data_IF_891679719642
#
_entry.id   IF_891679719642
#
_cell.length_a   1.000
_cell.length_b   1.000
_cell.length_c   1.000
_cell.angle_alpha   90.00
_cell.angle_beta   90.00
_cell.angle_gamma   90.00
#
_symmetry.space_group_name_H-M   'P 1'
#
loop_
_entity.id
_entity.type
_entity.pdbx_description
1 polymer ?
#
# COMPACT_ATOMS: atom_id res chain seq x y z
N UNK A 1 -18.37 -10.26 11.55
CA UNK A 1 -18.88 -9.77 13.17
C UNK A 1 -17.79 -9.80 14.24
N UNK A 2 -17.78 -9.01 15.13
CA UNK A 2 -16.65 -8.90 16.71
C UNK A 2 -17.17 -10.11 17.80
N UNK A 3 -16.70 -10.87 18.41
CA UNK A 3 -16.94 -11.38 19.06
C UNK A 3 -16.18 -11.21 20.53
N UNK A 4 -16.54 -11.06 21.56
CA UNK A 4 -15.75 -10.49 22.93
C UNK A 4 -15.99 -11.92 23.22
N UNK A 5 -15.01 -12.60 24.29
CA UNK A 5 -14.90 -13.83 24.56
C UNK A 5 -13.83 -14.00 25.38
N UNK A 6 -14.14 -13.37 26.51
CA UNK A 6 -13.47 -13.41 28.31
C UNK A 6 -13.97 -13.49 29.31
N UNK A 7 -13.01 -14.27 30.20
CA UNK A 7 -13.90 -14.25 31.39
C UNK A 7 -13.18 -13.29 32.40
N UNK A 8 -12.13 -12.12 31.70
CA UNK A 8 -11.48 -11.04 32.61
C UNK A 8 -12.41 -9.81 32.81
N UNK A 9 -12.74 -9.49 33.67
CA UNK A 9 -13.61 -8.69 33.87
C UNK A 9 -13.24 -7.10 33.29
N UNK A 10 -11.78 -6.76 33.38
CA UNK A 10 -10.99 -5.46 33.25
C UNK A 10 -11.55 -5.24 31.66
N UNK A 11 -10.84 -6.83 30.93
CA UNK A 11 -10.85 -6.32 29.42
C UNK A 11 -11.87 -7.07 29.11
N UNK A 12 -13.40 -7.39 29.61
CA UNK A 12 -14.58 -7.44 29.08
C UNK A 12 -15.22 -5.84 28.75
N UNK A 13 -14.88 -5.29 29.88
CA UNK A 13 -15.67 -3.87 30.25
C UNK A 13 -14.95 -2.78 29.74
N UNK A 14 -13.46 -3.01 29.53
CA UNK A 14 -12.68 -1.69 28.44
C UNK A 14 -13.02 -1.95 27.10
N UNK A 15 -12.77 -3.34 26.53
CA UNK A 15 -13.19 -3.16 25.14
C UNK A 15 -14.69 -3.18 24.58
N UNK A 16 -15.66 -3.58 25.83
CA UNK A 16 -17.05 -3.46 24.94
C UNK A 16 -17.07 -2.17 25.27
N UNK A 17 -16.75 -0.74 25.65
CA UNK A 17 -17.34 0.29 26.33
C UNK A 17 -16.24 0.82 24.98
N UNK A 18 -14.79 0.23 24.99
CA UNK A 18 -14.13 0.87 23.25
C UNK A 18 -15.09 0.74 22.05
N UNK A 19 -15.93 -0.76 21.84
CA UNK A 19 -16.48 -0.90 20.88
C UNK A 19 -18.01 -0.27 20.70
N UNK A 20 -18.51 -0.02 21.68
CA UNK A 20 -19.77 0.38 21.93
C UNK A 20 -19.33 2.48 21.64
N UNK A 21 -18.76 2.91 22.29
CA UNK A 21 -18.11 4.39 21.96
C UNK A 21 -17.95 4.35 20.08
N UNK A 22 -18.28 3.53 19.26
CA UNK A 22 -17.42 3.62 18.02
C UNK A 22 -18.87 2.87 17.33
N UNK A 23 -19.77 2.81 17.46
CA UNK A 23 -21.11 2.41 17.03
C UNK A 23 -20.55 1.08 16.22
N UNK A 24 -19.64 -0.18 17.10
CA UNK A 24 -19.60 -0.97 16.38
C UNK A 24 -20.53 -2.54 16.49
N UNK A 25 -20.80 -3.18 15.60
CA UNK A 25 -21.54 -4.13 16.17
C UNK A 25 -20.99 -5.23 16.35
N UNK A 26 -20.64 -6.00 17.88
CA UNK A 26 -20.52 -6.94 18.44
C UNK A 26 -21.33 -7.95 19.38
N UNK A 27 -20.79 -9.07 19.48
CA UNK A 27 -21.51 -9.93 20.39
C UNK A 27 -20.75 -10.63 21.52
N UNK A 28 -21.02 -11.10 22.31
CA UNK A 28 -20.29 -11.69 23.90
C UNK A 28 -20.62 -13.09 23.88
N UNK A 29 -19.40 -13.83 24.16
CA UNK A 29 -19.83 -15.33 24.64
C UNK A 29 -18.90 -15.75 25.32
N UNK A 30 -18.86 -16.86 26.06
CA UNK A 30 -18.14 -17.71 27.09
C UNK A 30 -16.89 -17.76 26.77
N UNK A 31 -15.77 -17.72 26.94
CA UNK A 31 -14.70 -18.53 26.09
C UNK A 31 -14.43 -20.23 26.14
N UNK A 32 -14.27 -20.72 25.22
CA UNK A 32 -13.85 -22.22 24.68
C UNK A 32 -15.79 -22.65 24.64
N UNK A 33 -16.60 -22.03 24.15
CA UNK A 33 -17.92 -22.12 23.48
C UNK A 33 -17.99 -21.91 21.61
N UNK A 34 -18.67 -22.52 21.10
CA UNK A 34 -18.75 -21.84 20.02
C UNK A 34 -19.37 -20.57 19.28
N UNK A 35 -18.59 -20.05 18.62
CA UNK A 35 -18.57 -18.83 18.03
C UNK A 35 -20.24 -18.68 16.59
N UNK A 36 -20.98 -17.67 16.55
CA UNK A 36 -21.42 -17.71 15.74
C UNK A 36 -21.18 -17.82 13.76
N UNK A 37 -21.77 -18.03 13.10
CA UNK A 37 -21.43 -18.50 12.27
C UNK A 37 -20.65 -17.26 10.96
N UNK A 38 -21.37 -16.08 11.49
CA UNK A 38 -20.88 -14.95 11.16
C UNK A 38 -19.46 -13.98 11.95
N UNK A 39 -19.12 -14.95 12.92
CA UNK A 39 -17.92 -14.71 13.46
C UNK A 39 -16.39 -14.05 12.58
N UNK A 40 -15.90 -13.07 12.31
CA UNK A 40 -14.46 -12.84 11.41
C UNK A 40 -13.60 -12.69 12.66
N UNK A 41 -13.72 -11.86 13.60
CA UNK A 41 -12.58 -11.88 14.94
C UNK A 41 -13.05 -11.94 16.32
N UNK A 42 -12.50 -12.66 17.16
CA UNK A 42 -12.88 -13.02 18.26
C UNK A 42 -11.54 -11.76 19.50
N UNK A 43 -12.05 -11.58 20.15
CA UNK A 43 -11.22 -10.72 21.45
C UNK A 43 -10.97 -11.46 22.64
N UNK A 44 -10.00 -12.13 22.95
CA UNK A 44 -9.75 -12.25 24.28
C UNK A 44 -9.13 -12.25 24.89
N UNK A 45 -8.71 -12.61 26.58
CA UNK A 45 -7.60 -11.73 27.30
C UNK A 45 -6.36 -12.59 27.07
N UNK A 46 -5.24 -11.89 27.00
CA UNK A 46 -4.17 -13.11 27.25
C UNK A 46 -3.62 -13.93 28.11
N UNK A 47 -4.28 -14.09 29.47
CA UNK A 47 -4.29 -15.14 30.44
C UNK A 47 -4.98 -16.28 29.68
N UNK A 48 -5.73 -16.20 28.60
CA UNK A 48 -6.87 -16.84 28.24
C UNK A 48 -6.55 -17.66 26.73
N UNK A 49 -5.52 -16.75 26.15
CA UNK A 49 -5.17 -17.52 24.77
C UNK A 49 -4.62 -18.55 25.16
N UNK A 50 -4.28 -19.08 25.68
CA UNK A 50 -3.43 -20.57 25.60
C UNK A 50 -1.76 -20.47 24.93
N UNK A 51 -1.40 -21.57 25.32
CA UNK A 51 0.33 -21.29 24.42
C UNK A 51 0.14 -21.27 22.83
N UNK A 52 -1.13 -20.94 22.28
CA UNK A 52 -0.82 -21.10 21.12
C UNK A 52 -2.59 -20.05 20.82
N UNK A 53 -2.78 -18.44 20.35
CA UNK A 53 -4.20 -17.73 20.40
C UNK A 53 -4.79 -17.94 19.33
N UNK A 54 -4.19 -18.58 18.31
CA UNK A 54 -5.25 -19.36 17.39
C UNK A 54 -5.18 -20.71 17.40
N UNK A 55 -5.45 -21.40 18.66
CA UNK A 55 -5.83 -23.00 18.59
C UNK A 55 -7.36 -22.93 19.12
N UNK A 56 -7.73 -21.74 20.25
CA UNK A 56 -9.12 -22.11 20.96
C UNK A 56 -10.51 -21.61 19.57
N UNK A 57 -9.73 -21.03 18.83
CA UNK A 57 -11.49 -20.69 17.97
C UNK A 57 -10.60 -20.63 16.11
N UNK A 58 -10.60 -22.25 15.71
CA UNK A 58 -10.16 -22.59 14.40
C UNK A 58 -10.87 -21.69 13.14
N UNK A 59 -10.23 -20.93 12.33
CA UNK A 59 -10.67 -20.39 11.21
C UNK A 59 -11.38 -19.14 11.55
N UNK A 60 -11.37 -18.55 12.64
CA UNK A 60 -11.81 -17.19 13.25
C UNK A 60 -10.24 -16.17 14.07
N UNK A 61 -9.89 -15.18 13.24
CA UNK A 61 -9.02 -14.54 13.43
C UNK A 61 -9.08 -13.88 14.97
N UNK A 62 -8.44 -13.96 15.53
CA UNK A 62 -7.95 -13.72 17.52
C UNK A 62 -7.44 -12.59 17.65
N UNK A 63 -8.05 -11.60 18.47
CA UNK A 63 -7.04 -10.63 19.20
C UNK A 63 -6.77 -10.89 20.70
N UNK A 64 -5.76 -10.77 21.02
CA UNK A 64 -5.20 -10.82 22.32
C UNK A 64 -5.38 -9.20 22.76
N UNK A 65 -6.08 -9.36 23.53
CA UNK A 65 -5.99 -8.10 24.38
C UNK A 65 -5.53 -8.16 25.78
N UNK A 66 -4.71 -7.24 25.66
CA UNK A 66 -3.69 -6.70 27.27
C UNK A 66 -4.13 -6.12 28.01
N UNK A 67 -4.39 -5.89 29.19
CA UNK A 67 -5.37 -5.18 30.39
C UNK A 67 -4.61 -4.61 30.62
N UNK A 68 -3.46 -3.89 30.11
CA UNK A 68 -2.96 -2.37 30.05
C UNK A 68 -3.37 -1.60 29.53
N UNK A 69 -3.58 -2.36 27.97
CA UNK A 69 -3.62 -1.28 26.64
C UNK A 69 -5.15 -2.23 25.93
N UNK A 70 -6.38 -2.44 26.72
CA UNK A 70 -7.24 -3.10 25.55
C UNK A 70 -8.17 -2.09 24.03
N UNK A 71 -7.68 -0.92 24.76
CA UNK A 71 -8.14 -0.21 23.38
C UNK A 71 -7.11 -0.60 22.32
N UNK A 72 -5.99 -0.96 22.04
CA UNK A 72 -5.47 -1.34 20.87
C UNK A 72 -5.74 -2.91 20.61
N UNK A 73 -6.29 -3.45 20.56
CA UNK A 73 -7.41 -4.68 20.46
C UNK A 73 -8.09 -4.77 19.86
N UNK A 74 -9.40 -3.63 20.23
CA UNK A 74 -10.15 -3.03 19.41
C UNK A 74 -9.93 -2.45 17.80
N UNK A 75 -8.74 -1.79 17.98
CA UNK A 75 -8.21 -0.87 16.82
C UNK A 75 -7.75 -2.13 15.89
N UNK A 76 -6.95 -3.35 16.30
CA UNK A 76 -7.01 -4.34 15.25
C UNK A 76 -8.20 -5.16 15.06
N UNK A 77 -8.99 -5.68 15.82
CA UNK A 77 -10.07 -5.79 15.88
C UNK A 77 -10.74 -5.09 14.29
N UNK A 78 -11.21 -3.62 14.86
CA UNK A 78 -11.44 -3.30 13.55
C UNK A 78 -10.92 -3.06 11.94
N UNK A 79 -9.08 -3.09 12.36
CA UNK A 79 -8.53 -2.93 11.53
C UNK A 79 -8.95 -4.14 10.50
N UNK A 80 -9.01 -5.54 11.31
CA UNK A 80 -9.31 -7.27 10.58
C UNK A 80 -10.68 -6.96 9.83
N UNK A 81 -11.96 -6.21 10.58
CA UNK A 81 -13.08 -6.35 10.19
C UNK A 81 -13.39 -5.05 9.28
N UNK A 82 -12.40 -4.51 8.36
CA UNK A 82 -12.44 -3.54 7.26
C UNK A 82 -11.59 -4.29 6.07
N UNK A 83 -10.96 -5.56 6.52
CA UNK A 83 -10.62 -6.11 5.20
C UNK A 83 -9.07 -6.08 6.04
N UNK A 84 -8.28 -5.27 6.46
CA UNK A 84 -6.84 -5.42 7.08
C UNK A 84 -6.81 -6.29 7.62
N UNK A 85 -6.15 -7.75 7.64
CA UNK A 85 -5.73 -8.88 7.68
C UNK A 85 -4.21 -8.26 8.13
N UNK A 86 -4.06 -8.92 9.49
CA UNK A 86 -2.22 -8.07 9.73
C UNK A 86 -1.31 -8.32 8.42
N UNK A 87 -1.89 -8.76 7.18
CA UNK A 87 -0.98 -8.64 6.04
C UNK A 87 -0.34 -7.03 5.93
N UNK A 88 0.77 -6.97 5.02
CA UNK A 88 1.45 -5.39 5.16
C UNK A 88 0.62 -5.24 3.56
N UNK A 89 0.08 -4.23 3.39
CA UNK A 89 -0.21 -3.97 2.48
C UNK A 89 0.55 -2.33 1.81
N UNK A 90 1.33 -2.46 0.55
CA UNK A 90 1.88 -1.43 0.56
C UNK A 90 1.41 -0.66 -0.76
N UNK A 91 0.87 0.43 -0.82
CA UNK A 91 -0.19 1.50 -1.81
C UNK A 91 1.26 2.30 -2.41
N UNK A 92 0.76 2.61 -4.08
CA UNK A 92 1.83 3.08 -4.87
C UNK A 92 1.06 3.79 -5.74
N UNK A 93 1.38 5.11 -5.13
CA UNK A 93 0.90 5.89 -6.74
C UNK A 93 1.86 6.62 -7.47
N UNK A 94 1.77 6.04 -8.73
CA UNK A 94 3.17 6.31 -9.58
C UNK A 94 3.01 7.76 -10.09
N UNK A 95 4.19 8.18 -10.45
CA UNK A 95 4.59 9.33 -10.93
C UNK A 95 6.37 9.24 -10.93
N UNK A 96 6.61 10.86 -11.44
CA UNK A 96 8.38 11.05 -11.81
C UNK A 96 8.91 10.47 -9.95
N UNK A 97 8.56 10.94 -8.94
CA UNK A 97 8.46 10.45 -7.36
C UNK A 97 7.40 9.95 -7.32
N UNK A 98 7.16 8.91 -6.61
CA UNK A 98 5.79 7.96 -6.52
C UNK A 98 5.95 8.07 -5.25
N UNK A 99 4.53 8.30 -4.58
CA UNK A 99 4.42 8.14 -3.24
C UNK A 99 3.87 7.15 -2.85
N UNK A 100 4.52 6.72 -1.69
CA UNK A 100 4.31 5.32 -1.36
C UNK A 100 4.14 5.16 0.18
N UNK A 101 3.26 4.21 0.47
CA UNK A 101 2.63 4.18 1.54
C UNK A 101 2.60 2.95 2.25
N UNK A 102 3.01 2.63 3.47
CA UNK A 102 2.90 1.27 3.61
C UNK A 102 2.00 1.15 5.04
N UNK A 103 1.10 -0.15 4.49
CA UNK A 103 -0.03 -0.14 5.75
C UNK A 103 0.50 -1.75 6.66
N UNK A 104 -0.21 -1.51 7.53
CA UNK A 104 -0.01 -3.17 8.81
C UNK A 104 -1.63 -2.60 9.21
N UNK A 105 -2.89 -3.62 8.88
CA UNK A 105 -3.71 -4.03 9.21
C UNK A 105 -4.60 -2.69 9.28
N UNK A 106 -4.51 -1.77 8.12
CA UNK A 106 -5.19 -0.55 7.53
C UNK A 106 -4.31 0.18 8.12
N UNK A 107 -3.51 0.22 8.90
CA UNK A 107 -2.69 1.92 9.70
C UNK A 107 -1.97 2.00 9.11
N UNK A 108 -1.45 3.31 8.82
CA UNK A 108 -0.07 4.00 8.03
C UNK A 108 0.72 3.68 9.13
N UNK A 109 2.14 3.15 8.59
CA UNK A 109 3.06 2.77 9.49
C UNK A 109 4.61 3.37 9.05
N UNK A 110 4.42 3.78 7.29
CA UNK A 110 5.54 4.23 6.89
C UNK A 110 4.80 5.25 5.30
N UNK A 111 5.53 6.21 5.34
CA UNK A 111 5.34 6.45 4.06
C UNK A 111 6.53 7.22 3.14
N UNK A 112 6.91 7.33 2.00
CA UNK A 112 8.52 7.89 1.08
C UNK A 112 7.53 8.81 -0.22
N UNK A 113 8.67 9.36 -0.26
CA UNK A 113 8.68 10.00 -2.06
C UNK A 113 9.88 9.75 -2.45
N UNK A 114 10.28 9.13 -3.48
CA UNK A 114 11.20 8.71 -4.08
C UNK A 114 11.32 8.88 -5.45
N UNK A 115 12.20 9.06 -5.94
CA UNK A 115 12.38 8.70 -7.13
C UNK A 115 12.31 7.54 -8.04
N UNK A 116 11.45 7.57 -9.35
CA UNK A 116 10.55 6.32 -9.78
C UNK A 116 12.27 5.01 -9.85
N UNK A 117 13.13 5.50 -9.84
CA UNK A 117 14.14 4.33 -10.05
C UNK A 117 14.51 3.65 -8.67
N UNK A 118 14.16 4.57 -7.58
CA UNK A 118 14.46 3.77 -6.05
C UNK A 118 12.81 2.80 -5.39
N UNK A 119 12.13 3.27 -6.25
CA UNK A 119 10.60 3.11 -5.83
C UNK A 119 10.87 1.57 -5.57
N UNK A 120 11.01 0.98 -6.41
CA UNK A 120 10.68 -0.66 -6.53
C UNK A 120 11.76 -1.29 -4.71
N UNK A 121 12.54 -0.62 -4.74
CA UNK A 121 13.77 -0.94 -4.25
C UNK A 121 13.33 -0.64 -2.49
N UNK A 122 13.17 0.51 -2.42
CA UNK A 122 11.58 1.03 -0.78
C UNK A 122 11.04 0.12 -0.75
N UNK A 123 10.03 -0.18 -1.66
CA UNK A 123 8.91 -1.21 -1.48
C UNK A 123 9.75 -2.71 -0.96
N UNK A 124 10.74 -3.04 -1.63
CA UNK A 124 11.57 -4.65 -1.78
C UNK A 124 11.72 -4.40 0.00
N UNK A 125 12.57 -3.30 0.52
CA UNK A 125 12.91 -3.69 1.76
C UNK A 125 11.60 -3.49 2.68
N UNK A 126 10.76 -3.29 2.67
CA UNK A 126 9.73 -2.98 3.83
C UNK A 126 8.99 -3.86 3.53
N UNK A 127 8.82 -5.15 2.46
CA UNK A 127 8.16 -6.45 2.20
C UNK A 127 9.06 -7.32 2.55
N UNK A 128 10.45 -7.07 2.90
CA UNK A 128 11.86 -8.31 2.87
C UNK A 128 11.35 -9.65 3.76
N UNK A 129 10.90 -9.11 4.62
CA UNK A 129 10.69 -10.27 6.00
C UNK A 129 8.64 -10.67 6.26
N UNK A 130 8.30 -9.93 5.60
CA UNK A 130 6.73 -9.71 5.59
C UNK A 130 6.33 -11.43 5.08
N UNK A 131 5.39 -11.96 5.66
CA UNK A 131 4.67 -13.21 5.16
C UNK A 131 3.51 -12.54 4.35
N UNK A 132 3.53 -12.86 3.19
CA UNK A 132 2.16 -12.61 1.91
C UNK A 132 1.95 -11.10 2.09
N UNK A 133 3.03 -10.06 1.58
CA UNK A 133 2.81 -8.87 1.11
C UNK A 133 1.86 -8.59 -0.13
N UNK A 134 1.25 -7.61 -0.35
CA UNK A 134 0.62 -7.01 -1.60
C UNK A 134 1.05 -5.66 -1.49
N UNK A 135 1.27 -5.35 -3.12
CA UNK A 135 1.49 -4.28 -3.28
C UNK A 135 0.38 -3.57 -4.33
N UNK A 136 -0.26 -2.60 -4.35
CA UNK A 136 -1.24 -2.06 -4.87
C UNK A 136 -0.68 -0.71 -5.34
N UNK A 137 -0.51 -1.03 -7.02
CA UNK A 137 0.00 -0.11 -7.78
C UNK A 137 -1.29 0.86 -8.45
N UNK A 138 -1.38 2.37 -8.40
CA UNK A 138 -2.29 3.00 -9.41
C UNK A 138 -2.38 2.64 -10.81
N UNK A 139 -3.25 2.81 -11.70
CA UNK A 139 -3.13 3.19 -12.99
C UNK A 139 -2.78 4.70 -13.96
N UNK A 140 -2.65 5.22 -13.35
CA UNK A 140 -2.62 6.57 -13.52
C UNK A 140 -1.47 6.67 -14.44
N UNK A 141 -0.28 6.97 -13.82
CA UNK A 141 0.83 7.42 -14.84
C UNK A 141 1.36 5.92 -14.38
N UNK A 142 0.95 5.07 -16.42
CA UNK A 142 0.96 4.08 -17.17
C UNK A 142 2.76 3.99 -17.27
N UNK A 143 3.60 4.86 -17.49
CA UNK A 143 4.83 4.85 -18.02
C UNK A 143 5.90 4.26 -16.48
N UNK A 144 5.46 4.79 -15.48
CA UNK A 144 5.96 4.95 -14.26
C UNK A 144 5.41 3.71 -13.38
N UNK A 145 3.92 3.34 -13.22
CA UNK A 145 3.53 2.15 -12.73
C UNK A 145 4.28 1.20 -13.36
N UNK A 146 4.14 1.02 -14.64
CA UNK A 146 4.76 -0.13 -15.41
C UNK A 146 5.85 -0.32 -15.04
N UNK A 147 7.03 0.59 -14.80
CA UNK A 147 8.56 0.28 -14.13
C UNK A 147 8.26 -0.40 -13.09
N UNK A 148 7.56 0.24 -12.08
CA UNK A 148 6.91 -0.26 -10.33
C UNK A 148 6.73 -1.51 -10.43
N UNK A 149 5.80 -1.87 -11.29
CA UNK A 149 4.86 -3.77 -11.30
C UNK A 149 5.79 -4.26 -11.89
N UNK A 150 6.87 -4.23 -12.96
CA UNK A 150 7.56 -5.06 -13.82
C UNK A 150 8.81 -5.54 -12.88
N UNK A 151 9.51 -4.29 -12.24
CA UNK A 151 10.79 -4.71 -11.36
C UNK A 151 10.03 -5.41 -10.01
N UNK A 152 9.12 -5.54 -9.46
CA UNK A 152 8.74 -5.72 -8.24
C UNK A 152 8.17 -7.67 -8.79
N UNK A 153 7.41 -7.34 -9.71
CA UNK A 153 7.21 -8.79 -10.49
C UNK A 153 8.24 -9.72 -10.45
N UNK A 154 9.36 -8.76 -10.97
CA UNK A 154 10.58 -9.74 -11.53
C UNK A 154 11.27 -10.36 -10.03
N UNK A 155 11.19 -9.29 -8.99
CA UNK A 155 11.66 -9.96 -7.47
C UNK A 155 10.62 -10.73 -7.12
N UNK A 156 9.63 -11.34 -7.57
CA UNK A 156 8.35 -12.09 -7.14
C UNK A 156 7.42 -11.78 -5.79
N UNK A 157 7.23 -10.70 -6.03
CA UNK A 157 6.19 -9.65 -5.17
C UNK A 157 4.88 -9.72 -5.54
N UNK A 158 3.80 -10.09 -4.96
CA UNK A 158 2.58 -9.91 -5.41
C UNK A 158 2.11 -8.47 -5.76
N UNK A 159 1.39 -8.08 -6.84
CA UNK A 159 1.17 -6.91 -7.18
C UNK A 159 -0.27 -6.69 -7.94
N UNK A 160 -1.05 -6.04 -7.41
CA UNK A 160 -2.32 -5.73 -7.70
C UNK A 160 -2.57 -3.77 -8.39
N UNK A 161 -2.95 -3.99 -9.64
CA UNK A 161 -2.99 -2.76 -10.27
C UNK A 161 -4.68 -2.57 -9.78
N UNK A 162 -4.84 -0.95 -9.48
CA UNK A 162 -5.54 -0.43 -9.11
C UNK A 162 -6.27 0.68 -9.69
N UNK A 163 -7.61 0.46 -10.16
CA UNK A 163 -8.59 1.46 -10.96
C UNK A 163 -8.50 2.73 -10.30
N UNK A 164 -8.31 4.02 -10.37
CA UNK A 164 -8.70 5.23 -9.71
C UNK A 164 -9.38 5.95 -10.59
N UNK A 165 -9.99 5.30 -11.72
CA UNK A 165 -10.95 6.12 -12.83
C UNK A 165 -12.18 6.19 -11.83
N UNK A 166 -12.17 7.75 -11.68
CA UNK A 166 -13.89 7.86 -10.40
C UNK A 166 -13.29 8.14 -9.27
N UNK A 167 -12.54 7.31 -9.14
CA UNK A 167 -12.24 7.76 -7.03
C UNK A 167 -11.74 9.31 -6.84
N UNK A 168 -12.25 10.38 -7.26
CA UNK A 168 -12.09 11.94 -6.97
C UNK A 168 -12.77 12.48 -5.50
N UNK A 169 -12.13 12.45 -4.28
CA UNK A 169 -11.73 13.13 -3.70
C UNK A 169 -11.47 14.64 -3.75
N UNK A 170 -12.12 15.66 -3.98
CA UNK A 170 -11.85 16.93 -4.46
C UNK A 170 -10.76 17.78 -3.17
N UNK A 171 -9.72 17.26 -3.47
CA UNK A 171 -9.41 17.73 -2.47
C UNK A 171 -8.49 19.62 -2.61
N UNK A 172 -8.97 20.94 -2.39
CA UNK A 172 -8.84 22.21 -3.33
C UNK A 172 -7.45 22.04 -3.42
N UNK A 173 -7.02 23.05 -4.40
CA UNK A 173 -6.00 23.64 -5.04
C UNK A 173 -5.20 24.71 -3.79
N UNK A 174 -4.18 23.65 -3.18
CA UNK A 174 -3.33 24.23 -2.52
C UNK A 174 -1.76 23.27 -1.91
N UNK A 175 -1.57 21.66 -1.89
CA UNK A 175 -0.92 21.00 -1.29
C UNK A 175 -0.12 20.25 -2.20
N UNK A 176 0.52 20.92 -3.17
CA UNK A 176 1.27 19.82 -4.31
C UNK A 176 2.39 18.76 -4.08
N UNK A 177 2.85 18.78 -2.30
CA UNK A 177 3.93 17.99 -2.21
C UNK A 177 3.33 17.05 -1.22
N UNK A 178 1.87 16.81 -0.78
CA UNK A 178 1.83 15.83 0.09
C UNK A 178 0.46 14.84 -0.82
N UNK A 179 -0.24 14.91 -1.57
CA UNK A 179 -0.85 14.78 -2.42
C UNK A 179 -1.11 13.40 -3.66
N UNK A 180 0.26 13.41 -4.17
CA UNK A 180 1.47 11.65 -3.67
C UNK A 180 1.11 10.62 -3.14
N UNK A 181 1.85 11.07 -1.76
CA UNK A 181 1.45 10.27 -0.07
C UNK A 181 -0.06 9.85 -0.43
N UNK A 182 -1.06 11.01 -0.13
CA UNK A 182 -2.19 10.57 0.28
C UNK A 182 -2.92 9.97 -0.91
N UNK A 183 -2.84 9.69 -2.10
CA UNK A 183 -3.03 9.03 -2.80
C UNK A 183 -2.66 7.19 -2.78
N UNK A 184 -1.32 7.46 -2.67
CA UNK A 184 -1.15 6.03 -2.12
C UNK A 184 -1.48 5.53 -0.47
N UNK A 185 -1.96 6.06 0.14
CA UNK A 185 -2.51 5.54 1.61
C UNK A 185 -4.12 5.12 0.46
N UNK A 186 -5.03 6.15 -0.38
CA UNK A 186 -5.96 5.82 -0.69
C UNK A 186 -5.73 4.44 -1.78
N UNK A 187 -5.05 4.31 -2.55
CA UNK A 187 -4.62 3.04 -3.21
C UNK A 187 -4.19 1.41 -2.45
N UNK A 188 -3.23 2.17 -1.31
CA UNK A 188 -3.42 1.12 -0.39
C UNK A 188 -4.42 0.28 0.04
N UNK A 189 -5.80 0.97 0.21
CA UNK A 189 -7.13 0.87 0.49
C UNK A 189 -8.23 0.14 -0.26
N UNK A 190 -7.52 0.42 -1.86
CA UNK A 190 -8.69 -0.17 -3.05
C UNK A 190 -8.27 -1.43 -2.94
N UNK A 191 -9.54 -2.42 -3.57
CA UNK A 191 -8.76 -3.33 -4.19
C UNK A 191 -8.16 -3.59 -5.12
N UNK A 192 -7.53 -4.15 -5.91
CA UNK A 192 -6.82 -4.47 -7.37
C UNK A 192 -7.07 -5.19 -8.41
N UNK A 193 -6.46 -5.37 -9.38
CA UNK A 193 -6.36 -6.78 -10.32
C UNK A 193 -4.84 -7.13 -9.88
N UNK A 194 -5.10 -8.67 -9.97
CA UNK A 194 -3.46 -8.97 -9.89
C UNK A 194 -2.86 -9.06 -11.51
N UNK A 195 -1.21 -8.76 -11.08
CA UNK A 195 -0.60 -8.19 -12.72
C UNK A 195 0.52 -8.89 -12.37
N UNK A 196 1.24 -9.33 -13.30
CA UNK A 196 2.60 -10.10 -13.61
C UNK A 196 3.19 -9.47 -14.35
N UNK A 197 3.08 -7.69 -14.90
CA UNK A 197 4.15 -7.07 -15.10
C UNK A 197 2.75 -6.24 -16.33
N UNK A 198 3.11 -5.18 -16.78
CA UNK A 198 2.17 -4.00 -17.44
C UNK A 198 2.89 -3.99 -19.12
N UNK A 199 3.15 -4.59 -19.85
CA UNK A 199 3.43 -3.76 -20.68
C UNK A 199 2.37 -2.49 -21.90
N UNK A 200 3.41 -1.37 -21.69
CA UNK A 200 2.97 0.26 -21.95
C UNK A 200 3.85 0.57 -23.29
N UNK A 201 3.10 0.48 -24.38
CA UNK A 201 3.24 1.33 -25.63
C UNK A 201 3.40 3.01 -25.22
N UNK A 202 4.80 3.96 -25.70
CA UNK A 202 4.58 5.23 -24.73
C UNK A 202 3.92 5.70 -26.38
N UNK A 203 3.03 6.96 -25.48
CA UNK A 203 2.09 7.57 -26.71
C UNK A 203 2.89 8.72 -27.12
N UNK A 204 2.84 9.44 -28.29
CA UNK A 204 3.49 10.56 -28.81
C UNK A 204 3.13 11.49 -27.63
N UNK A 205 1.98 11.71 -26.65
CA UNK A 205 2.27 12.66 -25.28
C UNK A 205 3.13 12.65 -24.37
N UNK A 206 3.56 11.35 -23.86
CA UNK A 206 4.28 11.02 -22.95
C UNK A 206 5.55 11.38 -23.71
N UNK A 207 5.97 11.00 -24.61
CA UNK A 207 6.97 11.19 -25.56
C UNK A 207 7.31 12.68 -25.30
N UNK A 208 6.31 13.53 -25.33
CA UNK A 208 6.56 14.84 -25.49
C UNK A 208 6.85 15.38 -24.01
N UNK A 209 6.23 15.01 -23.43
CA UNK A 209 6.63 14.95 -21.60
C UNK A 209 8.22 15.08 -21.71
N UNK A 210 8.57 14.02 -22.07
CA UNK A 210 9.65 13.15 -21.53
C UNK A 210 11.13 14.70 -22.58
N UNK A 211 10.60 15.34 -23.49
CA UNK A 211 11.50 15.51 -24.36
C UNK A 211 11.56 17.01 -23.92
N UNK A 212 10.31 17.37 -22.90
CA UNK A 212 10.07 18.97 -22.72
C UNK A 212 11.09 18.95 -21.47
N UNK A 213 10.99 17.87 -20.15
CA UNK A 213 11.17 17.48 -18.94
C UNK A 213 13.12 17.75 -19.48
N UNK A 214 13.17 17.16 -20.23
CA UNK A 214 14.83 17.10 -20.90
C UNK A 214 15.41 18.83 -21.12
N UNK A 215 14.51 19.38 -21.99
CA UNK A 215 15.17 20.38 -22.05
C UNK A 215 15.02 21.65 -20.74
N UNK A 216 14.47 21.20 -19.96
CA UNK A 216 14.50 21.93 -18.64
C UNK A 216 15.46 21.78 -17.89
N UNK A 217 15.94 20.57 -17.93
CA UNK A 217 16.87 20.10 -17.25
C UNK A 217 18.52 20.22 -18.10
N UNK A 218 18.19 19.96 -18.92
CA UNK A 218 19.66 20.26 -19.80
C UNK A 218 20.14 21.74 -19.57
N UNK A 219 21.49 21.96 -19.22
CA UNK A 219 21.91 23.36 -19.02
C UNK A 219 21.84 23.91 -20.69
N UNK A 220 21.65 23.58 -21.52
CA UNK A 220 21.77 24.06 -22.61
C UNK A 220 20.33 23.93 -23.73
N UNK A 221 19.60 23.52 -22.97
CA UNK A 221 18.01 23.43 -22.64
C UNK A 221 17.67 22.66 -24.22
N UNK A 222 18.37 21.41 -24.60
CA UNK A 222 18.51 20.64 -25.08
C UNK A 222 17.19 19.56 -25.47
N UNK A 223 16.67 19.20 -26.52
CA UNK A 223 15.63 18.42 -26.47
C UNK A 223 15.85 16.96 -26.84
N UNK A 224 15.88 15.77 -26.18
CA UNK A 224 16.45 14.19 -26.58
C UNK A 224 15.22 14.29 -27.90
N UNK A 225 16.26 13.14 -28.73
CA UNK A 225 15.59 12.57 -29.75
C UNK A 225 14.87 11.76 -29.60
N UNK A 226 13.49 11.20 -30.52
CA UNK A 226 12.88 10.38 -30.00
C UNK A 226 13.08 8.89 -29.82
N UNK A 227 14.41 8.81 -30.29
CA UNK A 227 14.75 7.09 -29.72
C UNK A 227 15.40 7.10 -28.58
N UNK A 228 16.13 8.52 -28.02
CA UNK A 228 15.98 8.63 -26.30
C UNK A 228 15.09 8.94 -25.78
N UNK A 229 14.35 9.53 -26.14
CA UNK A 229 12.86 9.47 -25.49
C UNK A 229 12.50 8.52 -25.07
N UNK A 230 11.95 7.50 -26.35
CA UNK A 230 11.63 5.92 -26.08
C UNK A 230 12.77 5.02 -25.03
N UNK A 231 13.50 5.32 -25.11
CA UNK A 231 14.55 4.42 -23.96
C UNK A 231 14.30 4.68 -22.30
N UNK A 232 14.26 6.15 -22.53
CA UNK A 232 13.41 6.54 -21.70
C UNK A 232 12.39 6.12 -21.05
N UNK A 233 11.32 6.72 -21.78
CA UNK A 233 9.76 6.11 -21.73
C UNK A 233 9.71 4.43 -21.40
N UNK A 234 10.28 3.50 -22.11
CA UNK A 234 10.49 1.98 -21.42
C UNK A 234 11.48 1.73 -20.55
N UNK A 235 12.05 2.27 -19.71
CA UNK A 235 13.37 2.68 -18.45
C UNK A 235 14.66 1.89 -19.27
N UNK A 236 14.71 1.96 -20.23
CA UNK A 236 16.10 1.89 -20.73
C UNK A 236 17.37 2.70 -20.49
N UNK A 237 16.73 3.97 -20.20
CA UNK A 237 17.45 4.85 -19.46
C UNK A 237 17.10 5.58 -18.95
N UNK A 238 17.43 6.23 -17.51
CA UNK A 238 17.38 7.83 -16.78
C UNK A 238 17.12 8.68 -17.59
N UNK A 239 16.33 9.68 -17.64
CA UNK A 239 16.47 10.89 -17.95
C UNK A 239 17.61 11.76 -18.13
N UNK A 240 18.54 11.48 -16.77
CA UNK A 240 19.96 11.97 -17.26
C UNK A 240 20.79 11.48 -17.93
N UNK A 241 20.95 10.11 -17.62
CA UNK A 241 21.55 9.02 -18.69
C UNK A 241 21.15 9.48 -20.39
N UNK A 242 20.11 9.31 -20.46
CA UNK A 242 19.95 9.77 -22.02
C UNK A 242 20.47 11.06 -22.36
N UNK A 243 19.98 12.07 -21.28
CA UNK A 243 20.91 13.88 -21.60
C UNK A 243 22.11 13.71 -21.95
N UNK A 244 22.90 12.93 -21.01
CA UNK A 244 24.64 12.70 -21.25
C UNK A 244 24.79 12.33 -22.46
N UNK A 245 24.08 10.69 -23.43
CA UNK A 245 24.22 10.02 -23.86
C UNK A 245 24.13 11.51 -25.36
N UNK A 246 23.28 12.11 -25.31
CA UNK A 246 23.02 13.00 -26.22
C UNK A 246 23.79 14.28 -26.53
N UNK A 247 24.49 14.71 -25.02
CA UNK A 247 25.48 15.53 -25.66
C UNK A 247 27.03 14.96 -26.28
N UNK A 248 27.01 13.74 -25.88
CA UNK A 248 28.32 12.89 -26.68
C UNK A 248 28.00 12.68 -28.18
N UNK A 249 26.98 12.32 -27.96
CA UNK A 249 26.40 12.06 -29.71
C UNK A 249 26.14 13.27 -30.42
N UNK A 250 26.70 14.81 -29.84
CA UNK A 250 26.28 15.79 -31.04
C UNK A 250 28.23 16.63 -30.63
N UNK A 251 29.25 15.99 -30.12
CA UNK A 251 30.26 15.88 -29.38
C UNK A 251 31.64 15.68 -30.11
N UNK A 252 30.87 14.42 -30.76
CA UNK A 252 31.61 13.71 -32.05
C UNK A 252 31.43 14.11 -33.41
#
# INVERSE_FOLDING_TARGET
MIVVATNDFEVYHEVVNALRDRDVEFTTVEPGTNLPEEAEVVVTAESESGDGAGDTYPGVHTVVADPDDPRKAVEEALAYMRGGTGQVVVGVDPGPNPGIAVLHGGMVVATYQVPVEDAADVVLEEVADVPDPVVRVGDGARLHGARVIDALGEAGVTVELVDETGTTPYLGRGARNMDDVLAAVNIAHLEGERVSGRSVEPTAGELQVIKNRSRERSEENRTLPERLARQVATGELTLDEAIAAHREEIEE
#
